data_IF_895651482621
#
_entry.id   IF_895651482621
#
_cell.length_a   1.000
_cell.length_b   1.000
_cell.length_c   1.000
_cell.angle_alpha   90.00
_cell.angle_beta   90.00
_cell.angle_gamma   90.00
#
_symmetry.space_group_name_H-M   'P 1'
#
loop_
_entity.id
_entity.type
_entity.pdbx_description
1 polymer ?
#
# COMPACT_ATOMS: atom_id res chain seq x y z
N UNK A 1 -6.96 -4.68 -15.71
CA UNK A 1 -6.53 -5.35 -14.62
C UNK A 1 -6.76 -4.21 -13.29
N UNK A 2 -6.42 -2.74 -13.78
CA UNK A 2 -6.61 -1.85 -12.73
C UNK A 2 -8.26 -1.70 -12.15
N UNK A 3 -8.91 -2.23 -13.08
CA UNK A 3 -10.72 -1.34 -13.08
C UNK A 3 -11.32 -1.82 -11.37
N UNK A 4 -10.81 -2.59 -11.14
CA UNK A 4 -11.10 -3.97 -9.87
C UNK A 4 -9.88 -3.19 -8.58
N UNK A 5 -9.10 -2.38 -8.19
CA UNK A 5 -8.24 -1.74 -7.32
C UNK A 5 -9.10 -0.90 -6.38
N UNK A 6 -9.09 -1.52 -5.29
CA UNK A 6 -10.08 -0.46 -4.19
C UNK A 6 -8.41 0.96 -3.84
N UNK A 7 -7.27 0.50 -4.04
CA UNK A 7 -6.37 1.66 -3.95
C UNK A 7 -6.36 2.86 -3.95
N UNK A 8 -6.84 3.50 -5.41
CA UNK A 8 -7.19 5.03 -5.70
C UNK A 8 -7.78 5.51 -4.71
N UNK A 9 -9.29 4.69 -4.63
CA UNK A 9 -10.78 5.22 -3.63
C UNK A 9 -10.23 5.38 -2.21
N UNK A 10 -9.29 4.45 -1.76
CA UNK A 10 -9.12 4.74 -0.59
C UNK A 10 -7.81 5.76 -0.56
N UNK A 11 -7.29 5.73 -0.93
CA UNK A 11 -6.02 7.85 -1.23
C UNK A 11 -6.84 8.63 -1.51
N UNK A 12 -7.97 8.97 -1.78
CA UNK A 12 -8.76 9.65 -2.03
C UNK A 12 -9.70 10.01 -0.79
N UNK A 13 -10.22 8.84 -0.12
CA UNK A 13 -10.74 9.22 0.89
C UNK A 13 -10.30 9.68 1.91
N UNK A 14 -8.95 9.02 2.47
CA UNK A 14 -7.81 9.17 3.53
C UNK A 14 -7.18 11.20 3.07
N UNK A 15 -6.83 11.60 2.26
CA UNK A 15 -6.43 12.85 1.47
C UNK A 15 -7.47 13.39 1.97
N UNK A 16 -8.91 13.18 1.98
CA UNK A 16 -10.60 13.70 1.99
C UNK A 16 -10.51 14.13 3.80
N UNK A 17 -9.41 13.27 4.67
CA UNK A 17 -9.25 13.57 6.14
C UNK A 17 -8.37 14.22 6.59
N UNK A 18 -7.29 14.80 6.00
CA UNK A 18 -6.37 15.61 5.92
C UNK A 18 -5.00 14.64 5.92
N UNK A 19 -4.91 13.47 5.53
CA UNK A 19 -3.96 12.55 5.47
C UNK A 19 -3.36 12.60 4.42
N UNK A 20 -2.03 12.87 4.13
CA UNK A 20 -1.40 12.72 2.80
C UNK A 20 -0.36 11.54 3.37
N UNK A 21 -0.87 10.30 2.13
CA UNK A 21 -0.16 9.08 1.88
C UNK A 21 1.70 9.47 1.27
N UNK A 22 2.73 8.65 2.20
CA UNK A 22 4.06 8.93 2.59
C UNK A 22 4.16 8.30 0.85
N UNK A 23 3.61 7.09 0.57
CA UNK A 23 4.21 6.84 -0.72
C UNK A 23 2.51 6.64 -1.69
N UNK A 24 2.91 6.67 -3.05
CA UNK A 24 1.75 6.12 -3.83
C UNK A 24 1.32 4.45 -3.50
N UNK A 25 -0.32 4.51 -3.11
CA UNK A 25 -0.78 3.24 -2.56
C UNK A 25 -0.89 2.16 -3.37
N UNK A 26 -0.70 0.92 -3.49
CA UNK A 26 -0.16 -0.25 -4.24
C UNK A 26 -1.33 -1.07 -3.95
N UNK A 27 -2.01 -1.72 -4.97
CA UNK A 27 -2.64 -3.36 -4.77
C UNK A 27 -2.51 -4.47 -4.85
N UNK A 28 -2.81 -5.26 -4.32
CA UNK A 28 -2.12 -6.70 -4.58
C UNK A 28 -3.47 -7.59 -4.60
N UNK A 29 -2.74 -8.84 -5.77
CA UNK A 29 -4.13 -9.94 -6.32
C UNK A 29 -4.30 -11.32 -5.19
N UNK A 30 -5.27 -11.04 -4.65
CA UNK A 30 -6.07 -12.49 -4.51
C UNK A 30 -6.40 -13.68 -5.49
N UNK A 31 -6.38 -14.74 -4.20
CA UNK A 31 -6.78 -15.84 -5.15
C UNK A 31 -8.21 -15.66 -5.57
N UNK A 32 -8.72 -16.15 -7.05
CA UNK A 32 -9.57 -14.69 -7.58
C UNK A 32 -11.15 -15.82 -6.98
N UNK A 33 -11.33 -16.20 -6.23
CA UNK A 33 -12.54 -17.10 -5.61
C UNK A 33 -13.36 -16.24 -4.50
N UNK A 34 -12.81 -14.78 -3.96
CA UNK A 34 -13.10 -14.76 -2.72
C UNK A 34 -12.65 -12.69 -2.69
N UNK A 35 -13.50 -11.92 -2.20
CA UNK A 35 -13.22 -10.73 -2.00
C UNK A 35 -11.72 -10.65 -0.95
N UNK A 36 -11.60 -11.75 -0.56
CA UNK A 36 -10.78 -11.94 0.77
C UNK A 36 -10.04 -13.09 0.29
N UNK A 37 -8.96 -13.28 0.76
CA UNK A 37 -7.72 -14.51 0.95
C UNK A 37 -6.69 -14.67 0.21
N UNK A 38 -5.93 -15.64 0.64
CA UNK A 38 -4.16 -15.72 0.20
C UNK A 38 -3.76 -15.03 -0.94
N UNK A 39 -3.55 -14.44 -0.95
CA UNK A 39 -2.29 -13.84 -1.98
C UNK A 39 -1.58 -14.59 -3.32
N UNK A 40 -1.98 -14.09 -4.53
CA UNK A 40 -1.49 -15.24 -5.40
C UNK A 40 0.22 -15.41 -5.06
N UNK A 41 0.26 -16.33 -5.96
CA UNK A 41 1.79 -16.78 -6.47
C UNK A 41 2.76 -15.47 -6.82
N UNK A 42 4.05 -14.89 -6.44
CA UNK A 42 4.60 -13.80 -6.43
C UNK A 42 3.89 -12.66 -5.64
N UNK A 43 2.89 -12.67 -4.89
CA UNK A 43 2.45 -11.21 -4.20
C UNK A 43 2.93 -11.27 -3.27
N UNK A 44 2.90 -12.64 -2.52
CA UNK A 44 3.97 -12.41 -0.96
C UNK A 44 5.39 -11.23 -1.24
N UNK A 45 6.10 -11.87 -2.24
CA UNK A 45 7.41 -11.08 -2.28
C UNK A 45 7.04 -9.97 -2.24
N UNK A 46 5.85 -9.45 -3.66
CA UNK A 46 6.10 -7.88 -3.55
C UNK A 46 5.09 -7.21 -3.02
N UNK A 47 4.27 -7.88 -2.13
CA UNK A 47 3.81 -6.81 -0.49
C UNK A 47 4.98 -6.75 0.14
N UNK A 48 5.79 -8.19 0.38
CA UNK A 48 6.80 -8.38 1.03
C UNK A 48 7.97 -7.20 0.96
N UNK A 49 8.24 -6.48 -0.23
CA UNK A 49 9.26 -6.12 -0.82
C UNK A 49 8.84 -4.23 -0.55
N UNK A 50 7.75 -4.31 -0.89
CA UNK A 50 6.41 -2.89 -0.52
C UNK A 50 6.56 -2.60 0.67
N UNK A 51 6.00 -3.63 1.81
CA UNK A 51 6.21 -2.86 3.01
C UNK A 51 7.66 -2.86 3.78
N UNK A 52 8.57 -3.44 3.01
CA UNK A 52 9.94 -3.12 3.78
C UNK A 52 10.43 -1.89 2.91
N UNK A 53 10.01 -1.57 1.96
CA UNK A 53 10.17 -0.19 1.37
C UNK A 53 9.12 1.16 2.17
N UNK A 54 8.01 0.61 2.68
CA UNK A 54 7.67 1.89 3.33
C UNK A 54 8.37 2.26 4.55
N UNK A 55 8.61 1.23 5.16
CA UNK A 55 9.39 1.01 6.70
C UNK A 55 10.68 2.02 6.23
N UNK A 56 11.49 1.87 5.59
CA UNK A 56 12.49 2.61 5.33
C UNK A 56 12.56 3.62 5.01
N UNK A 57 11.20 3.95 4.31
CA UNK A 57 10.76 5.41 4.04
C UNK A 57 10.43 6.51 5.61
N UNK A 58 9.13 5.42 6.47
CA UNK A 58 8.81 6.16 7.20
C UNK A 58 10.20 6.42 8.42
N UNK A 59 11.27 5.66 8.48
CA UNK A 59 12.26 5.64 9.51
C UNK A 59 12.74 7.14 8.38
N UNK A 60 12.92 7.36 7.54
CA UNK A 60 14.04 8.48 6.86
C UNK A 60 13.42 9.60 6.76
N UNK A 61 11.88 9.30 7.08
CA UNK A 61 11.10 10.74 7.15
C UNK A 61 10.87 11.27 8.78
N UNK A 62 10.33 9.53 9.51
CA UNK A 62 11.08 10.17 11.29
C UNK A 62 12.18 10.97 11.48
N UNK A 63 13.46 10.24 11.04
CA UNK A 63 14.72 10.95 10.94
C UNK A 63 14.52 12.51 10.42
N UNK A 64 14.28 12.73 9.33
CA UNK A 64 13.98 14.26 8.56
C UNK A 64 12.91 15.05 9.33
N UNK A 65 12.55 14.82 10.23
CA UNK A 65 11.27 15.58 11.15
C UNK A 65 12.13 15.54 12.60
N UNK A 66 13.19 15.04 13.16
CA UNK A 66 13.43 15.30 14.39
C UNK A 66 14.86 16.65 14.23
N UNK A 67 14.32 17.51 15.08
CA UNK A 67 15.13 18.75 15.50
C UNK A 67 16.93 18.44 15.35
#
# INVERSE_FOLDING_TARGET
LWKSSAAPWMARQLRAMGVEPIVPPESFFVKAMKKEGPLLAGEVERTASWARMLFNKVEASHFAMQP
#
